data_IF_016617017982
#
_entry.id   IF_016617017982
#
_cell.length_a   1.000
_cell.length_b   1.000
_cell.length_c   1.000
_cell.angle_alpha   90.00
_cell.angle_beta   90.00
_cell.angle_gamma   90.00
#
_symmetry.space_group_name_H-M   'P 1'
#
loop_
_entity.id
_entity.type
_entity.pdbx_description
1 polymer ?
#
# COMPACT_ATOMS: atom_id res chain seq x y z
N UNK A 1 -15.53 12.64 16.30
CA UNK A 1 -14.45 12.29 16.33
C UNK A 1 -13.70 11.01 15.77
N UNK A 2 -13.49 10.01 17.02
CA UNK A 2 -12.89 9.12 16.71
C UNK A 2 -13.25 7.96 15.49
N UNK A 3 -14.39 7.61 14.89
CA UNK A 3 -15.74 6.93 13.62
C UNK A 3 -14.56 7.72 12.71
N UNK A 4 -14.53 9.34 12.50
CA UNK A 4 -14.20 9.71 11.46
C UNK A 4 -12.64 9.31 11.03
N UNK A 5 -12.03 9.30 12.16
CA UNK A 5 -10.52 8.92 12.27
C UNK A 5 -10.16 8.20 11.93
N UNK A 6 -11.14 6.83 12.43
CA UNK A 6 -10.64 5.43 11.42
C UNK A 6 -11.46 5.09 10.02
N UNK A 7 -12.26 5.84 9.81
CA UNK A 7 -13.19 5.85 8.47
C UNK A 7 -11.82 6.71 7.46
N UNK A 8 -11.34 7.69 7.73
CA UNK A 8 -10.36 8.18 7.02
C UNK A 8 -8.93 7.53 6.82
N UNK A 9 -8.20 6.98 7.64
CA UNK A 9 -7.89 5.84 8.03
C UNK A 9 -7.43 4.86 6.84
N UNK A 10 -8.86 4.19 7.09
CA UNK A 10 -9.29 3.10 6.17
C UNK A 10 -9.10 3.21 4.55
N UNK A 11 -9.89 4.19 4.38
CA UNK A 11 -9.81 4.76 3.03
C UNK A 11 -8.62 5.72 2.37
N UNK A 12 -7.42 6.27 3.70
CA UNK A 12 -6.40 6.49 2.74
C UNK A 12 -5.62 5.81 2.78
N UNK A 13 -5.83 4.30 3.75
CA UNK A 13 -4.67 3.41 3.80
C UNK A 13 -5.17 2.64 2.46
N UNK A 14 -6.04 2.55 1.75
CA UNK A 14 -6.96 1.57 0.36
C UNK A 14 -6.32 2.61 -0.88
N UNK A 15 -5.70 3.87 -0.67
CA UNK A 15 -5.24 4.65 -1.67
C UNK A 15 -3.88 4.01 -1.55
N UNK A 16 -3.05 4.34 -0.12
CA UNK A 16 -1.89 3.74 -0.08
C UNK A 16 -1.65 2.73 -0.86
N UNK A 17 -2.71 1.19 -0.58
CA UNK A 17 -2.62 0.11 -0.74
C UNK A 17 -2.86 0.17 -2.40
N UNK A 18 -3.11 1.01 -3.17
CA UNK A 18 -3.26 0.92 -4.30
C UNK A 18 -2.29 1.11 -5.21
N UNK A 19 -1.26 2.02 -4.17
CA UNK A 19 0.00 2.33 -5.32
C UNK A 19 0.74 1.30 -4.91
N UNK A 20 0.81 0.23 -3.45
CA UNK A 20 1.39 -0.53 -3.31
C UNK A 20 1.19 -1.98 -3.68
N UNK A 21 0.19 -1.98 -4.54
CA UNK A 21 0.10 -3.33 -5.82
C UNK A 21 1.08 -2.80 -7.03
N UNK A 22 1.41 -1.51 -7.35
CA UNK A 22 2.12 -0.75 -8.38
C UNK A 22 3.70 -1.36 -8.35
N UNK A 23 4.17 -1.23 -6.80
CA UNK A 23 5.45 -1.37 -6.57
C UNK A 23 5.54 -3.11 -5.95
N UNK A 24 4.27 -3.75 -5.98
CA UNK A 24 4.37 -5.08 -5.69
C UNK A 24 5.00 -5.58 -7.14
N UNK A 25 4.07 -5.32 -8.06
CA UNK A 25 4.05 -5.42 -9.21
C UNK A 25 5.93 -5.29 -9.95
N UNK A 26 5.86 -3.58 -10.20
CA UNK A 26 6.79 -3.08 -10.77
C UNK A 26 8.41 -3.17 -10.18
N UNK A 27 8.46 -3.53 -8.87
CA UNK A 27 10.00 -3.81 -8.46
C UNK A 27 10.70 -4.74 -8.49
N UNK A 28 9.68 -6.07 -8.77
CA UNK A 28 10.78 -7.54 -8.96
C UNK A 28 11.14 -7.79 -10.49
N UNK A 29 10.27 -6.55 -11.02
CA UNK A 29 10.23 -6.89 -12.30
C UNK A 29 11.23 -5.65 -12.96
N UNK A 30 11.82 -5.02 -12.17
CA UNK A 30 13.01 -3.91 -12.41
C UNK A 30 12.17 -2.54 -13.48
N UNK A 31 10.88 -2.59 -13.35
CA UNK A 31 10.01 -1.45 -13.87
C UNK A 31 9.84 -0.10 -13.14
N UNK A 32 10.49 0.75 -13.71
CA UNK A 32 10.02 1.98 -13.28
C UNK A 32 9.33 2.25 -12.60
N UNK A 33 8.92 3.15 -11.08
CA UNK A 33 7.64 3.30 -10.62
C UNK A 33 7.07 4.56 -11.11
N UNK A 34 8.31 5.71 -11.90
CA UNK A 34 8.18 7.04 -12.26
C UNK A 34 7.75 7.06 -13.73
N UNK A 35 8.23 5.93 -14.67
CA UNK A 35 7.70 5.66 -16.00
C UNK A 35 7.21 4.52 -16.09
N UNK A 36 6.13 4.35 -17.08
CA UNK A 36 4.81 5.59 -17.08
C UNK A 36 4.32 5.71 -15.97
N UNK A 37 4.47 7.27 -15.67
CA UNK A 37 3.94 7.40 -14.65
C UNK A 37 1.85 7.13 -14.03
N UNK A 38 1.35 6.28 -14.96
CA UNK A 38 -0.11 6.10 -14.76
C UNK A 38 -0.02 4.58 -14.80
N UNK A 39 -0.81 4.08 -13.65
CA UNK A 39 -1.51 2.50 -14.20
C UNK A 39 -1.54 2.28 -15.58
N UNK A 40 -1.71 0.62 -15.81
CA UNK A 40 -1.38 0.24 -16.82
C UNK A 40 -2.18 -1.22 -16.30
N UNK A 41 -2.68 -1.61 -17.26
CA UNK A 41 -3.20 -3.44 -17.59
C UNK A 41 -1.87 -4.25 -17.95
N UNK A 42 -1.95 -5.02 -17.10
CA UNK A 42 -0.87 -6.33 -16.99
C UNK A 42 -1.16 -6.57 -18.30
N UNK A 43 -2.00 -7.12 -19.00
CA UNK A 43 -2.16 -7.61 -20.27
C UNK A 43 -2.39 -6.62 -21.68
N UNK A 44 -2.79 -5.95 -21.45
CA UNK A 44 -3.31 -5.26 -23.03
C UNK A 44 -2.20 -3.89 -22.80
N UNK A 45 -1.55 -3.50 -21.62
CA UNK A 45 -0.40 -2.59 -21.65
C UNK A 45 -1.29 -1.01 -21.45
N UNK A 46 -2.64 -1.05 -21.95
CA UNK A 46 -3.21 0.37 -21.79
C UNK A 46 -3.32 1.07 -21.15
N UNK A 47 -2.86 2.07 -20.69
CA UNK A 47 -3.41 3.15 -19.17
C UNK A 47 -4.59 2.82 -18.98
N UNK A 48 -4.51 2.72 -17.76
CA UNK A 48 -5.95 2.56 -16.67
C UNK A 48 -6.34 3.92 -16.68
N UNK A 49 -7.56 4.52 -16.58
CA UNK A 49 -8.35 6.04 -16.31
C UNK A 49 -8.67 6.27 -15.29
N UNK A 50 -7.80 7.31 -14.63
CA UNK A 50 -7.78 7.93 -13.48
C UNK A 50 -9.23 7.22 -12.31
N UNK A 51 -10.67 7.49 -13.10
CA UNK A 51 -11.71 7.10 -12.94
C UNK A 51 -12.51 5.50 -12.78
N UNK A 52 -11.22 4.75 -13.46
CA UNK A 52 -10.86 3.18 -12.51
C UNK A 52 -9.52 2.71 -12.26
N UNK A 53 -9.43 3.63 -11.41
CA UNK A 53 -8.29 3.35 -10.45
C UNK A 53 -8.79 3.66 -8.80
N UNK A 54 -9.69 3.42 -8.81
CA UNK A 54 -10.54 3.87 -7.25
C UNK A 54 -10.40 2.14 -6.46
N UNK A 55 -9.88 2.40 -5.16
CA UNK A 55 -9.55 1.48 -4.72
C UNK A 55 -10.81 0.76 -4.42
N UNK A 56 -10.94 -0.72 -4.74
CA UNK A 56 -11.74 -1.39 -3.40
C UNK A 56 -13.06 -1.79 -4.94
N UNK A 57 -13.66 -0.16 -5.02
CA UNK A 57 -14.79 -0.28 -6.21
C UNK A 57 -14.49 -0.31 -7.32
N UNK A 58 -13.22 -0.09 -7.85
CA UNK A 58 -13.57 -0.20 -9.62
C UNK A 58 -12.80 -1.58 -10.14
N UNK A 59 -12.56 -2.31 -9.04
CA UNK A 59 -12.41 -3.69 -9.06
C UNK A 59 -13.70 -4.56 -8.85
N UNK A 60 -14.39 -4.25 -7.92
CA UNK A 60 -16.29 -5.00 -7.88
C UNK A 60 -16.89 -4.13 -8.54
N UNK A 61 -16.61 -3.45 -9.47
CA UNK A 61 -17.84 -3.02 -10.27
C UNK A 61 -17.48 -3.65 -12.03
N UNK A 62 -16.58 -3.39 -11.86
CA UNK A 62 -15.66 -4.55 -13.41
C UNK A 62 -15.85 -5.63 -12.83
N UNK A 63 -15.77 -6.27 -11.63
CA UNK A 63 -16.33 -7.46 -11.28
C UNK A 63 -14.44 -8.24 -11.78
N UNK A 64 -13.58 -7.86 -11.32
CA UNK A 64 -12.08 -8.59 -11.40
C UNK A 64 -11.53 -8.69 -12.70
N UNK A 65 -12.36 -7.79 -14.09
CA UNK A 65 -11.74 -7.42 -15.27
C UNK A 65 -11.26 -6.10 -16.11
N UNK A 66 -10.35 -6.55 -17.00
CA UNK A 66 -9.89 -4.76 -17.00
C UNK A 66 -11.46 -4.35 -18.55
N UNK A 67 -11.58 -3.37 -17.94
CA UNK A 67 -12.60 -2.88 -18.99
C UNK A 67 -12.52 -2.48 -20.69
N UNK A 68 -11.12 -2.40 -20.62
CA UNK A 68 -10.85 -2.37 -22.13
C UNK A 68 -10.54 -3.88 -22.78
N UNK A 69 -10.17 -4.77 -22.59
CA UNK A 69 -9.27 -6.33 -22.69
C UNK A 69 -10.31 -7.38 -21.92
N UNK A 70 -11.10 -7.31 -21.14
CA UNK A 70 -11.73 -8.15 -20.28
C UNK A 70 -10.97 -9.35 -19.85
N UNK A 71 -9.88 -9.23 -20.26
CA UNK A 71 -8.72 -10.05 -19.10
C UNK A 71 -8.83 -9.59 -17.81
N UNK A 72 -8.62 -11.24 -16.77
CA UNK A 72 -9.21 -11.01 -15.80
C UNK A 72 -7.73 -9.96 -14.78
N UNK A 73 -8.32 -9.63 -13.90
CA UNK A 73 -7.95 -8.67 -13.02
C UNK A 73 -7.47 -9.56 -12.03
N UNK A 74 -6.16 -9.99 -11.19
CA UNK A 74 -5.90 -10.76 -9.98
C UNK A 74 -6.15 -10.02 -9.17
N UNK A 75 -6.93 -10.87 -7.95
CA UNK A 75 -7.74 -10.42 -6.68
C UNK A 75 -6.30 -10.18 -5.83
N UNK A 76 -5.49 -10.22 -5.84
CA UNK A 76 -4.13 -9.90 -5.22
C UNK A 76 -4.42 -8.27 -5.24
N UNK A 77 -4.88 -7.83 -6.12
CA UNK A 77 -4.83 -6.22 -6.08
C UNK A 77 -6.05 -5.82 -4.98
N UNK A 78 -7.48 -6.43 -4.95
CA UNK A 78 -8.82 -6.40 -4.03
C UNK A 78 -8.15 -6.28 -2.56
N UNK A 79 -7.22 -7.51 -2.55
CA UNK A 79 -7.20 -8.32 -0.96
C UNK A 79 -5.74 -7.23 -0.32
N UNK A 80 -4.94 -6.46 -1.11
CA UNK A 80 -3.57 -5.60 -0.89
C UNK A 80 -4.21 -4.23 -0.33
N UNK A 81 -5.63 -3.70 -1.15
CA UNK A 81 -6.02 -2.37 -0.96
C UNK A 81 -6.83 -2.45 0.20
N UNK A 82 -7.95 -3.33 0.38
CA UNK A 82 -8.75 -3.86 1.73
C UNK A 82 -7.73 -3.97 3.28
N UNK A 83 -7.02 -5.15 2.98
CA UNK A 83 -6.15 -5.23 3.96
C UNK A 83 -4.99 -4.01 4.26
N UNK A 84 -4.53 -3.17 3.21
CA UNK A 84 -3.86 -1.94 3.61
C UNK A 84 -5.01 -1.13 4.73
N UNK A 85 -5.89 -1.06 3.75
CA UNK A 85 -7.29 0.16 4.61
C UNK A 85 -7.46 -0.22 6.11
N UNK A 86 -7.62 -1.74 6.35
CA UNK A 86 -8.30 -2.58 7.80
C UNK A 86 -6.85 -2.03 8.46
N UNK A 87 -5.51 -2.29 7.91
CA UNK A 87 -4.30 -2.09 8.76
C UNK A 87 -3.81 -1.05 9.24
N UNK A 88 -4.30 0.21 8.52
CA UNK A 88 -4.39 1.52 8.81
C UNK A 88 -5.17 2.04 9.47
N UNK A 89 -6.67 1.49 9.50
CA UNK A 89 -7.70 1.71 10.37
C UNK A 89 -7.80 1.19 11.77
N UNK A 90 -6.60 -0.11 11.86
CA UNK A 90 -6.50 -0.67 13.19
C UNK A 90 -5.75 -0.05 14.07
N UNK A 91 -4.33 0.56 13.27
CA UNK A 91 -3.38 1.50 13.69
C UNK A 91 -3.41 2.70 14.43
N UNK A 92 -5.13 3.80 13.57
CA UNK A 92 -5.60 4.83 14.19
C UNK A 92 -6.51 4.01 15.24
N UNK A 93 -6.65 2.96 15.56
CA UNK A 93 -7.47 2.95 16.60
C UNK A 93 -6.83 2.43 18.12
N UNK A 94 -5.51 1.68 17.87
CA UNK A 94 -4.67 1.19 18.85
C UNK A 94 -3.54 2.34 19.00
N UNK A 95 -2.81 2.88 18.34
CA UNK A 95 -1.92 3.80 18.23
C UNK A 95 -2.46 5.04 18.90
N UNK A 96 -2.12 6.33 19.37
CA UNK A 96 -2.34 7.02 19.42
C UNK A 96 -1.99 8.40 17.75
N UNK A 97 -2.52 9.54 17.64
CA UNK A 97 -1.70 10.32 17.46
C UNK A 97 -0.71 11.26 17.64
N UNK A 98 0.72 11.08 17.10
CA UNK A 98 0.92 11.46 15.63
C UNK A 98 1.44 10.15 14.98
N UNK A 99 1.59 9.24 16.51
CA UNK A 99 2.47 7.93 16.44
C UNK A 99 2.02 6.92 15.24
N UNK A 100 0.49 6.54 15.21
CA UNK A 100 -0.26 5.77 13.86
C UNK A 100 0.81 6.37 12.42
N UNK A 101 0.85 7.21 11.92
CA UNK A 101 1.80 7.72 11.13
C UNK A 101 2.61 6.98 10.75
N UNK A 102 4.05 6.73 11.76
CA UNK A 102 5.16 6.13 11.80
C UNK A 102 4.69 4.54 11.93
N UNK A 103 3.67 4.06 11.97
CA UNK A 103 3.24 2.89 12.07
C UNK A 103 2.72 2.32 10.56
N UNK A 104 2.00 3.63 9.99
CA UNK A 104 1.11 2.93 8.62
C UNK A 104 2.56 3.36 7.56
N UNK A 105 3.90 3.80 8.07
CA UNK A 105 5.18 3.80 6.85
C UNK A 105 5.39 2.20 6.95
N UNK A 106 5.95 1.79 8.22
CA UNK A 106 6.11 0.77 8.55
C UNK A 106 5.42 -0.40 8.07
N UNK A 107 4.20 -0.27 7.97
CA UNK A 107 2.89 -1.51 7.45
C UNK A 107 3.15 -1.50 5.80
N UNK A 108 3.38 -0.20 5.37
CA UNK A 108 3.22 0.03 3.97
C UNK A 108 4.54 -0.98 3.62
N UNK A 109 5.77 -1.10 4.21
CA UNK A 109 6.85 -1.46 3.47
C UNK A 109 6.60 -2.97 3.80
N UNK A 110 5.95 -3.47 5.18
CA UNK A 110 6.20 -4.69 5.31
C UNK A 110 5.12 -5.31 4.04
N UNK A 111 3.68 -4.37 3.56
CA UNK A 111 3.07 -5.47 3.01
C UNK A 111 3.08 -5.47 1.89
N UNK A 112 3.97 -4.33 1.22
CA UNK A 112 4.85 -4.76 -0.49
C UNK A 112 5.93 -5.78 -0.12
N UNK A 113 6.43 -6.04 1.17
CA UNK A 113 7.72 -6.64 1.28
C UNK A 113 6.99 -8.17 1.45
N UNK A 114 5.95 -8.31 2.18
CA UNK A 114 5.32 -9.71 2.18
C UNK A 114 4.80 -10.53 0.95
N UNK A 115 4.16 -9.18 0.02
CA UNK A 115 3.18 -9.78 -1.30
C UNK A 115 4.64 -10.13 -2.17
N UNK A 116 5.81 -8.68 -1.83
CA UNK A 116 6.39 -9.85 -3.02
C UNK A 116 7.21 -11.23 -2.58
N UNK A 117 7.89 -11.16 -1.49
CA UNK A 117 7.96 -12.75 -1.06
C UNK A 117 7.27 -13.85 -1.34
N UNK A 118 5.80 -13.39 -1.23
CA UNK A 118 4.67 -14.64 -1.28
C UNK A 118 4.35 -15.17 -2.79
N UNK A 119 5.36 -13.97 -3.51
CA UNK A 119 4.71 -14.16 -5.11
C UNK A 119 6.09 -14.60 -6.09
N UNK A 120 7.73 -14.22 -5.49
CA UNK A 120 9.03 -14.65 -6.13
C UNK A 120 9.85 -14.97 -5.09
N UNK A 121 9.84 -15.43 -3.63
CA UNK A 121 10.26 -15.78 -2.75
C UNK A 121 11.60 -14.92 -2.63
N UNK A 122 11.51 -13.69 -2.94
CA UNK A 122 12.28 -12.65 -3.05
C UNK A 122 12.17 -11.88 -1.85
N UNK A 123 13.55 -10.81 -1.08
CA UNK A 123 12.93 -9.53 -0.28
C UNK A 123 14.20 -8.53 -1.57
N UNK A 124 13.45 -7.39 -2.18
CA UNK A 124 14.06 -6.96 -2.76
C UNK A 124 14.59 -5.64 -1.98
N UNK A 125 16.30 -5.56 -2.52
CA UNK A 125 17.36 -4.65 -1.78
C UNK A 125 16.90 -3.85 -1.56
N UNK A 126 15.70 -2.74 -2.28
CA UNK A 126 15.68 -2.00 -2.24
C UNK A 126 14.51 -0.88 -1.08
N UNK A 127 13.80 -2.23 -0.64
CA UNK A 127 12.91 -2.15 0.21
C UNK A 127 13.70 -2.40 1.46
N UNK A 128 14.02 -3.29 1.61
CA UNK A 128 15.32 -3.42 3.16
C UNK A 128 16.26 -2.33 3.07
N UNK A 129 16.63 -1.68 2.15
CA UNK A 129 17.99 -0.29 2.67
C UNK A 129 16.87 0.69 2.84
N UNK A 130 15.71 0.90 1.92
CA UNK A 130 14.57 2.08 2.00
C UNK A 130 14.16 1.69 3.96
N UNK A 131 13.79 0.79 3.90
CA UNK A 131 13.24 0.28 5.33
C UNK A 131 13.97 0.27 6.59
N UNK A 132 15.88 0.42 6.17
CA UNK A 132 16.36 0.53 7.18
C UNK A 132 16.37 2.18 7.54
N UNK A 133 16.55 2.98 6.10
CA UNK A 133 16.83 4.61 6.60
C UNK A 133 15.20 4.76 7.46
N UNK A 134 14.25 4.82 6.24
CA UNK A 134 12.64 4.95 7.57
C UNK A 134 13.00 4.58 8.90
N UNK A 135 13.01 3.49 9.28
CA UNK A 135 13.04 2.79 10.28
C UNK A 135 14.26 3.68 11.51
N UNK A 136 14.98 4.27 10.76
CA UNK A 136 16.50 5.04 11.57
C UNK A 136 15.59 6.33 12.09
N UNK A 137 15.28 6.89 10.95
CA UNK A 137 14.47 7.99 10.55
C UNK A 137 13.18 7.97 11.50
N UNK A 138 12.00 7.31 11.49
CA UNK A 138 11.46 7.07 12.51
C UNK A 138 11.70 7.18 14.24
N UNK A 139 12.73 5.91 14.52
CA UNK A 139 13.11 5.75 15.28
C UNK A 139 13.56 7.05 16.35
N UNK A 140 14.40 7.74 15.54
CA UNK A 140 14.65 9.35 16.07
C UNK A 140 13.47 10.24 16.17
N UNK A 141 12.39 10.49 15.14
CA UNK A 141 11.42 11.40 14.81
C UNK A 141 10.48 11.18 16.03
N UNK A 142 10.20 9.63 16.43
CA UNK A 142 8.28 9.21 17.19
C UNK A 142 9.23 8.67 18.29
N UNK A 143 9.83 9.50 19.35
CA UNK A 143 10.24 8.39 20.46
C UNK A 143 9.33 7.36 21.21
N UNK A 144 7.87 8.23 21.07
CA UNK A 144 6.62 7.21 21.55
C UNK A 144 7.18 5.93 21.13
N UNK A 145 7.28 4.94 20.45
CA UNK A 145 7.34 4.32 19.61
C UNK A 145 8.52 3.03 20.47
N UNK A 146 8.91 3.75 21.59
CA UNK A 146 9.82 3.51 22.20
C UNK A 146 9.48 2.80 23.78
N UNK A 147 8.33 3.04 23.82
CA UNK A 147 7.46 3.36 25.71
C UNK A 147 8.43 4.37 26.46
N UNK A 148 9.01 4.95 25.73
CA UNK A 148 9.94 5.99 26.85
C UNK A 148 9.26 7.39 26.31
N UNK A 149 8.34 8.11 27.78
CA UNK A 149 7.76 8.98 28.25
C UNK A 149 8.79 9.85 27.42
N UNK A 150 7.78 10.96 26.86
CA UNK A 150 8.10 12.33 26.30
C UNK A 150 9.12 13.05 27.11
N UNK A 151 10.09 14.00 26.48
CA UNK A 151 10.41 14.88 27.89
C UNK A 151 9.27 16.39 28.12
#
# INVERSE_FOLDING_TARGET
MQYLTVAASFFFGAIIGSFLNVCIYRIPREISLLHPARSFCPHCQKPIPWHLNVPILSWLLLRGQCAQCHAPISQVYLIVEALTGLLFATAAVLVPFPTFLSVWAILSILVVTTFVDLEFFIIPDVLSKGGIAVGLLLSLLTPELHKTPSP
#
